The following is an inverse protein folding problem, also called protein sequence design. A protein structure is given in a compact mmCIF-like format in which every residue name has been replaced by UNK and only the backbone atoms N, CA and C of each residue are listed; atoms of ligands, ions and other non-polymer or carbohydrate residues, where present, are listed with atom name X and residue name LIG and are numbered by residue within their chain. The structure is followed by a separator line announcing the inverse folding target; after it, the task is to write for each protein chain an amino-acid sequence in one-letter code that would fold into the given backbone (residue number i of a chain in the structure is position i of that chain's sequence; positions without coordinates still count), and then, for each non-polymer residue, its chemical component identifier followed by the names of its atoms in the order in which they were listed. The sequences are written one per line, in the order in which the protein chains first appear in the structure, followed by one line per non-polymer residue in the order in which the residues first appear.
data_IF_868813849188
#
_entry.id   IF_868813849188
#
_cell.length_a   1.000
_cell.length_b   1.000
_cell.length_c   1.000
_cell.angle_alpha   90.00
_cell.angle_beta   90.00
_cell.angle_gamma   90.00
#
_symmetry.space_group_name_H-M   'P 1'
#
loop_
_entity.id
_entity.type
_entity.pdbx_description
1 polymer ?
#
# COMPACT_ATOMS: atom_id res chain seq x y z
N UNK A 1 -19.04 11.31 16.36
CA UNK A 1 -20.01 11.19 17.30
C UNK A 1 -21.02 11.67 17.83
N UNK A 2 -20.84 12.88 17.38
CA UNK A 2 -22.51 13.82 17.04
C UNK A 2 -23.37 13.29 16.27
N UNK A 3 -23.40 12.83 15.28
CA UNK A 3 -24.22 12.42 14.01
C UNK A 3 -24.65 11.03 15.02
N UNK A 4 -24.13 10.35 15.35
CA UNK A 4 -24.20 9.22 15.92
C UNK A 4 -25.28 9.14 16.79
N UNK A 5 -24.92 10.51 17.94
CA UNK A 5 -26.42 10.93 19.20
C UNK A 5 -27.32 11.08 18.75
N UNK A 6 -26.95 11.51 17.20
CA UNK A 6 -28.42 12.29 16.46
C UNK A 6 -29.20 11.07 15.52
N UNK A 7 -28.52 10.14 16.13
CA UNK A 7 -29.88 8.65 15.40
C UNK A 7 -29.03 8.14 13.71
N UNK A 8 -28.29 8.88 13.52
CA UNK A 8 -27.36 8.18 11.86
C UNK A 8 -26.48 7.10 12.57
N UNK A 9 -27.29 5.35 12.04
CA UNK A 9 -26.69 4.29 11.64
C UNK A 9 -25.71 4.15 10.71
N UNK A 10 -25.64 4.73 10.04
CA UNK A 10 -24.86 5.03 8.97
C UNK A 10 -23.57 6.27 8.48
N UNK A 11 -22.48 5.98 9.17
CA UNK A 11 -21.69 7.07 8.93
C UNK A 11 -20.60 6.34 7.26
N UNK A 12 -20.29 7.82 6.88
CA UNK A 12 -19.54 7.61 5.32
C UNK A 12 -18.21 7.93 5.49
N UNK A 13 -16.92 7.60 5.50
CA UNK A 13 -16.13 8.45 5.90
C UNK A 13 -15.64 8.11 4.43
N UNK A 14 -15.60 9.50 3.91
CA UNK A 14 -15.40 9.88 2.19
C UNK A 14 -13.61 10.81 2.32
N UNK A 15 -13.18 10.12 0.78
CA UNK A 15 -12.26 11.01 0.13
C UNK A 15 -12.49 11.25 -0.99
N UNK A 16 -13.50 10.87 -1.53
CA UNK A 16 -14.31 11.20 -3.11
C UNK A 16 -13.74 12.76 -3.66
N UNK A 17 -13.90 13.64 -2.52
CA UNK A 17 -13.84 15.40 -3.11
C UNK A 17 -12.76 16.51 -2.23
N UNK A 18 -11.53 15.45 -3.71
CA UNK A 18 -10.30 15.93 -3.40
C UNK A 18 -10.39 16.80 -4.21
N UNK A 19 -9.75 18.34 -4.08
CA UNK A 19 -9.28 19.28 -4.36
C UNK A 19 -7.89 20.19 -4.43
N UNK A 20 -7.01 20.32 -5.22
CA UNK A 20 -5.70 20.94 -5.14
C UNK A 20 -5.16 21.18 -4.07
N UNK A 21 -5.96 22.20 -3.28
CA UNK A 21 -5.45 22.32 -2.00
C UNK A 21 -5.87 21.80 -0.92
N UNK A 22 -6.55 20.73 -0.97
CA UNK A 22 -7.24 20.23 0.05
C UNK A 22 -6.94 18.88 -0.28
N UNK A 23 -5.96 18.01 0.16
CA UNK A 23 -5.50 16.54 0.80
C UNK A 23 -6.32 15.74 1.85
N UNK A 24 -6.44 14.73 1.17
CA UNK A 24 -7.44 13.89 1.88
C UNK A 24 -6.36 12.79 3.14
N UNK A 25 -6.74 12.78 4.29
CA UNK A 25 -5.93 12.25 5.56
C UNK A 25 -5.93 10.93 4.80
N UNK A 26 -4.82 9.70 5.40
CA UNK A 26 -5.07 8.30 4.34
C UNK A 26 -6.15 7.46 4.81
N UNK A 27 -6.89 6.77 4.62
CA UNK A 27 -8.10 5.96 4.56
C UNK A 27 -8.58 4.93 5.84
N UNK A 28 -7.30 4.45 5.63
CA UNK A 28 -6.82 3.56 6.83
C UNK A 28 -6.50 4.24 7.95
N UNK A 29 -5.98 5.25 8.65
CA UNK A 29 -5.71 5.83 9.77
C UNK A 29 -6.84 6.58 10.08
N UNK A 30 -7.95 6.94 9.11
CA UNK A 30 -9.11 7.87 9.39
C UNK A 30 -9.91 6.78 9.91
N UNK A 31 -9.72 5.74 9.40
CA UNK A 31 -11.14 4.40 9.80
C UNK A 31 -10.25 3.75 11.23
N UNK A 32 -9.02 3.53 11.47
CA UNK A 32 -8.45 3.31 12.53
C UNK A 32 -8.84 4.65 13.87
N UNK A 33 -8.28 5.50 13.62
CA UNK A 33 -8.30 6.58 14.54
C UNK A 33 -10.14 6.98 15.03
N UNK A 34 -11.33 6.60 13.71
CA UNK A 34 -12.63 7.18 13.98
C UNK A 34 -13.24 5.90 14.99
N UNK A 35 -12.79 4.65 14.51
CA UNK A 35 -12.96 3.43 15.17
C UNK A 35 -12.97 3.42 16.38
N UNK A 36 -11.45 3.60 17.04
CA UNK A 36 -10.98 3.68 18.47
C UNK A 36 -11.52 4.81 19.34
N UNK A 37 -11.75 5.95 18.39
CA UNK A 37 -12.75 7.21 19.11
C UNK A 37 -13.93 6.89 19.33
N UNK A 38 -14.73 5.99 18.46
CA UNK A 38 -16.13 5.38 19.11
C UNK A 38 -16.56 4.68 20.04
N UNK A 39 -15.11 3.55 19.83
CA UNK A 39 -15.20 2.72 21.17
C UNK A 39 -14.64 3.65 22.64
N UNK A 40 -13.83 4.64 22.96
CA UNK A 40 -13.92 5.49 23.80
C UNK A 40 -14.90 6.36 24.05
N UNK A 41 -15.67 6.46 23.16
CA UNK A 41 -17.16 7.32 23.75
C UNK A 41 -18.04 6.24 23.96
N UNK A 42 -17.66 4.66 23.89
CA UNK A 42 -19.62 3.67 24.25
C UNK A 42 -19.57 3.55 23.07
N UNK A 43 -20.28 4.01 22.07
CA UNK A 43 -20.75 3.95 20.93
C UNK A 43 -21.01 3.58 19.70
N UNK A 44 -19.57 2.97 19.45
CA UNK A 44 -18.97 1.92 17.98
C UNK A 44 -19.95 1.18 17.68
N UNK A 45 -20.77 0.64 18.65
CA UNK A 45 -22.09 -0.90 18.35
C UNK A 45 -23.11 0.00 17.65
N UNK A 46 -22.97 1.46 17.80
CA UNK A 46 -24.53 1.98 17.46
C UNK A 46 -24.45 2.22 15.94
N UNK A 47 -22.88 2.61 15.17
CA UNK A 47 -23.19 2.67 13.84
C UNK A 47 -22.03 1.91 13.13
N UNK A 48 -22.68 1.70 12.18
CA UNK A 48 -21.40 1.29 10.83
C UNK A 48 -20.58 2.62 9.91
N UNK A 49 -19.68 2.11 9.70
CA UNK A 49 -18.49 2.57 9.05
C UNK A 49 -18.30 2.51 7.46
N UNK A 50 -18.48 3.01 6.09
CA UNK A 50 -18.66 3.03 5.06
C UNK A 50 -17.68 3.71 4.86
N UNK A 51 -16.27 3.21 4.17
CA UNK A 51 -15.21 3.86 3.80
C UNK A 51 -15.40 4.01 2.24
N UNK A 52 -16.10 5.62 1.83
CA UNK A 52 -15.78 5.65 0.20
C UNK A 52 -14.44 6.40 0.02
N UNK A 53 -13.73 5.44 -0.87
CA UNK A 53 -11.81 5.69 -1.06
C UNK A 53 -11.62 5.28 -2.13
N UNK A 54 -10.44 6.32 -2.78
CA UNK A 54 -10.00 6.12 -4.13
C UNK A 54 -8.30 5.26 -3.74
N UNK A 55 -8.23 4.76 -2.40
CA UNK A 55 -6.72 4.09 -2.36
C UNK A 55 -6.99 3.01 -2.52
N UNK A 56 -8.44 2.48 -1.95
CA UNK A 56 -8.80 0.72 -2.06
C UNK A 56 -8.65 -0.37 -3.58
N UNK A 57 -7.99 -0.82 -4.09
CA UNK A 57 -8.11 -1.33 -5.21
C UNK A 57 -7.79 -2.82 -5.14
N UNK A 58 -7.19 -3.09 -3.88
CA UNK A 58 -6.70 -4.85 -4.21
C UNK A 58 -7.32 -5.47 -2.44
N UNK A 59 -7.64 -6.59 -2.49
CA UNK A 59 -8.22 -7.56 -1.28
C UNK A 59 -7.38 -7.40 -0.35
N UNK A 60 -5.94 -6.89 -0.24
CA UNK A 60 -5.12 -6.71 1.08
C UNK A 60 -5.68 -5.41 1.63
N UNK A 61 -5.64 -4.54 0.53
CA UNK A 61 -6.11 -2.64 1.24
C UNK A 61 -7.49 -2.86 1.71
N UNK A 62 -8.23 -3.73 0.94
CA UNK A 62 -10.24 -4.06 1.57
C UNK A 62 -9.82 -4.81 2.65
N UNK A 63 -9.17 -5.62 3.18
CA UNK A 63 -9.20 -6.39 4.45
C UNK A 63 -8.57 -5.84 5.17
N UNK A 64 -7.21 -5.14 5.05
CA UNK A 64 -6.88 -3.81 6.30
C UNK A 64 -7.99 -2.83 6.56
N UNK A 65 -8.91 -2.03 5.73
CA UNK A 65 -9.81 -1.26 6.24
C UNK A 65 -10.75 -1.81 7.28
N UNK A 66 -11.21 -3.04 6.55
CA UNK A 66 -11.89 -4.30 7.41
C UNK A 66 -11.33 -4.27 8.94
N UNK A 67 -10.05 -4.84 8.34
CA UNK A 67 -9.66 -5.32 10.37
C UNK A 67 -9.28 -4.04 11.22
N UNK A 68 -9.02 -2.84 10.48
CA UNK A 68 -9.16 -1.54 11.18
C UNK A 68 -10.58 -0.58 11.72
N UNK A 69 -11.72 -1.87 11.22
CA UNK A 69 -13.09 -1.21 11.62
C UNK A 69 -13.88 -0.87 10.58
N UNK A 70 -13.88 -0.37 9.45
CA UNK A 70 -14.89 -0.92 8.29
C UNK A 70 -15.53 -1.54 8.30
N UNK A 71 -16.99 -1.26 8.55
CA UNK A 71 -17.66 -2.13 7.82
C UNK A 71 -18.30 -2.68 6.25
N UNK A 72 -17.99 -1.63 5.77
CA UNK A 72 -18.33 -1.52 4.24
C UNK A 72 -17.25 -0.65 3.63
N UNK A 73 -16.53 -1.10 2.14
CA UNK A 73 -15.38 -0.53 1.32
C UNK A 73 -16.09 -0.24 0.31
N UNK A 74 -16.17 0.77 -0.55
CA UNK A 74 -16.52 1.65 -1.60
C UNK A 74 -15.36 2.41 -2.07
N UNK A 75 -14.20 1.19 -3.03
CA UNK A 75 -13.48 1.60 -3.65
C UNK A 75 -13.77 2.32 -5.51
N UNK A 76 -14.36 3.62 -4.90
CA UNK A 76 -15.07 4.81 -5.99
C UNK A 76 -13.84 4.27 -7.49
N UNK A 77 -12.78 4.95 -7.02
CA UNK A 77 -12.05 4.97 -8.06
C UNK A 77 -11.67 4.42 -8.96
N UNK A 78 -11.66 2.79 -8.28
CA UNK A 78 -11.06 1.53 -8.88
C UNK A 78 -12.19 1.06 -9.95
N UNK A 79 -13.91 1.57 -9.90
CA UNK A 79 -14.67 1.89 -10.76
C UNK A 79 -14.92 2.68 -11.94
N UNK A 80 -14.72 4.05 -11.46
CA UNK A 80 -14.60 4.74 -12.38
C UNK A 80 -13.00 4.70 -13.34
N UNK A 81 -11.95 4.26 -13.14
CA UNK A 81 -10.78 3.29 -13.66
C UNK A 81 -11.79 2.42 -14.74
N UNK A 82 -12.47 1.12 -14.05
CA UNK A 82 -13.05 0.04 -14.66
C UNK A 82 -13.95 1.24 -15.65
N UNK A 83 -14.73 1.66 -15.56
CA UNK A 83 -15.49 2.19 -16.65
C UNK A 83 -14.92 2.98 -17.85
N UNK A 84 -13.68 3.93 -17.24
CA UNK A 84 -12.59 4.49 -18.42
C UNK A 84 -12.12 3.53 -19.30
N UNK A 85 -11.49 2.45 -18.98
CA UNK A 85 -10.58 1.02 -19.56
C UNK A 85 -11.76 0.14 -20.35
N UNK A 86 -13.36 0.84 -19.71
CA UNK A 86 -14.29 0.28 -20.84
C UNK A 86 -14.53 1.06 -22.40
N UNK A 87 -14.43 2.38 -22.16
CA UNK A 87 -15.21 3.06 -23.02
C UNK A 87 -13.58 3.70 -23.56
N UNK A 88 -12.41 3.19 -23.51
CA UNK A 88 -11.27 3.46 -24.40
C UNK A 88 -11.15 2.23 -25.18
N UNK A 89 -11.95 1.18 -24.62
CA UNK A 89 -11.69 -0.31 -25.22
C UNK A 89 -10.76 -0.68 -25.24
N UNK A 90 -10.01 -0.15 -24.39
CA UNK A 90 -8.59 -1.26 -23.31
C UNK A 90 -9.42 -2.82 -22.72
N UNK A 91 -10.69 -2.52 -22.00
CA UNK A 91 -11.00 -3.54 -21.55
C UNK A 91 -12.65 -4.02 -22.35
N UNK A 92 -12.92 -5.40 -22.96
CA UNK A 92 -14.05 -5.68 -23.50
C UNK A 92 -15.10 -5.94 -22.92
N UNK A 93 -16.19 -5.64 -22.90
CA UNK A 93 -17.41 -6.03 -21.96
C UNK A 93 -18.04 -4.91 -22.13
N UNK A 94 -19.01 -5.00 -21.15
CA UNK A 94 -20.16 -4.21 -20.27
C UNK A 94 -19.69 -3.88 -19.33
N UNK A 95 -19.43 -2.48 -18.90
CA UNK A 95 -19.26 -1.86 -17.78
C UNK A 95 -19.84 -2.27 -16.01
N UNK A 96 -20.70 -2.30 -16.20
CA UNK A 96 -21.32 -3.07 -14.89
C UNK A 96 -20.57 -4.37 -14.42
N UNK A 97 -20.68 -4.94 -15.87
CA UNK A 97 -20.34 -6.73 -15.83
C UNK A 97 -18.96 -6.76 -15.13
N UNK A 98 -18.34 -5.97 -15.89
CA UNK A 98 -16.73 -5.49 -15.22
C UNK A 98 -16.55 -5.09 -14.04
N UNK A 99 -17.37 -4.22 -12.97
CA UNK A 99 -17.57 -3.71 -11.94
C UNK A 99 -17.96 -4.77 -11.05
N UNK A 100 -18.30 -5.97 -11.54
CA UNK A 100 -19.37 -6.85 -10.72
C UNK A 100 -18.36 -7.96 -10.94
N UNK A 101 -17.74 -8.25 -11.98
CA UNK A 101 -16.36 -9.29 -11.58
C UNK A 101 -15.16 -8.75 -11.17
N UNK A 102 -14.49 -7.44 -10.51
CA UNK A 102 -13.67 -6.75 -9.70
C UNK A 102 -14.03 -7.21 -8.42
N UNK A 103 -15.26 -6.80 -8.18
CA UNK A 103 -15.87 -6.95 -6.36
C UNK A 103 -15.86 -8.49 -6.44
N UNK A 104 -16.36 -9.41 -7.20
CA UNK A 104 -16.12 -10.89 -7.16
C UNK A 104 -14.62 -11.31 -7.05
N UNK A 105 -13.52 -10.69 -7.59
CA UNK A 105 -12.48 -10.87 -7.65
C UNK A 105 -12.11 -10.60 -5.86
N UNK A 106 -11.77 -9.50 -5.95
CA UNK A 106 -12.22 -8.44 -4.46
C UNK A 106 -12.78 -9.86 -2.67
N UNK A 107 -13.99 -9.94 -2.96
CA UNK A 107 -14.46 -11.33 -2.45
C UNK A 107 -13.47 -12.57 -2.34
N UNK A 108 -13.33 -13.37 -3.48
CA UNK A 108 -12.28 -14.36 -3.16
C UNK A 108 -10.91 -14.05 -2.56
N UNK A 109 -10.42 -13.06 -2.82
CA UNK A 109 -9.36 -12.61 -2.20
C UNK A 109 -9.08 -12.50 -0.74
N UNK A 110 -10.84 -11.79 0.20
CA UNK A 110 -10.90 -11.48 1.27
C UNK A 110 -11.73 -13.08 2.26
N UNK A 111 -12.05 -13.87 0.81
CA UNK A 111 -12.55 -15.05 1.41
C UNK A 111 -11.09 -16.17 1.97
N UNK A 112 -10.64 -15.74 0.82
CA UNK A 112 -8.87 -16.53 0.55
C UNK A 112 -7.98 -16.26 1.93
N UNK A 113 -8.09 -14.80 2.16
CA UNK A 113 -7.24 -14.36 3.91
C UNK A 113 -8.05 -14.57 4.72
N UNK A 114 -9.32 -14.87 4.76
CA UNK A 114 -10.30 -15.36 5.99
C UNK A 114 -9.86 -17.49 6.46
N UNK A 115 -10.00 -17.71 5.62
CA UNK A 115 -9.39 -19.21 5.11
C UNK A 115 -8.18 -19.45 5.83
N UNK A 116 -6.78 -18.97 5.47
CA UNK A 116 -6.07 -18.87 5.53
C UNK A 116 -5.64 -18.55 6.97
N UNK A 117 -6.72 -17.56 7.90
CA UNK A 117 -6.43 -17.53 9.22
C UNK A 117 -7.37 -18.14 9.88
N UNK A 118 -8.15 -19.08 9.55
CA UNK A 118 -8.69 -19.73 10.22
C UNK A 118 -9.62 -18.94 11.20
N UNK A 119 -10.94 -17.76 10.54
CA UNK A 119 -11.84 -16.54 10.79
C UNK A 119 -12.46 -16.81 9.83
N UNK A 120 -14.02 -17.49 10.06
CA UNK A 120 -15.08 -17.50 8.98
C UNK A 120 -16.13 -16.44 8.76
N UNK A 121 -15.86 -15.42 10.18
CA UNK A 121 -17.18 -14.24 9.47
C UNK A 121 -16.08 -12.83 9.76
N UNK A 122 -16.49 -11.90 8.69
CA UNK A 122 -15.97 -10.49 8.70
C UNK A 122 -16.35 -9.91 10.17
N UNK A 123 -17.51 -9.97 11.12
CA UNK A 123 -16.92 -9.67 12.32
C UNK A 123 -15.97 -10.01 13.32
N UNK A 124 -15.82 -11.16 13.41
CA UNK A 124 -14.66 -11.70 13.72
C UNK A 124 -13.25 -11.26 13.56
N UNK A 125 -13.12 -10.90 12.38
CA UNK A 125 -11.84 -10.81 11.61
C UNK A 125 -11.69 -8.93 12.08
N UNK A 126 -12.95 -8.14 12.22
CA UNK A 126 -12.68 -6.71 12.48
C UNK A 126 -12.71 -6.47 13.99
N UNK A 127 -10.88 -5.85 13.80
CA UNK A 127 -10.37 -5.66 15.00
C UNK A 127 -9.65 -6.47 16.05
N UNK A 128 -9.41 -7.65 14.99
CA UNK A 128 -8.65 -9.09 15.71
C UNK A 128 -7.37 -8.51 16.09
N UNK A 129 -6.69 -7.35 15.51
CA UNK A 129 -5.17 -7.04 15.61
C UNK A 129 -4.34 -8.18 14.81
N UNK A 130 -4.85 -8.32 13.29
CA UNK A 130 -3.92 -9.22 12.93
C UNK A 130 -2.79 -8.60 11.75
N UNK A 131 -2.77 -6.99 11.85
CA UNK A 131 -1.45 -6.53 11.43
C UNK A 131 -0.68 -6.11 12.47
N UNK A 132 0.54 -5.71 11.88
CA UNK A 132 2.19 -5.31 13.00
C UNK A 132 1.73 -3.94 12.00
N UNK A 133 2.19 -2.62 12.72
CA UNK A 133 2.67 -1.70 12.17
C UNK A 133 4.24 -1.54 12.36
N UNK A 134 4.67 -1.22 10.57
CA UNK A 134 6.20 -0.85 10.51
C UNK A 134 6.64 0.45 9.54
N UNK A 135 7.40 1.11 10.34
CA UNK A 135 7.81 2.52 9.69
C UNK A 135 6.57 3.44 10.01
N UNK A 136 5.92 3.60 11.60
CA UNK A 136 5.00 4.26 11.84
C UNK A 136 5.51 4.68 13.21
N UNK A 137 5.67 6.59 13.62
CA UNK A 137 5.80 6.57 15.16
C UNK A 137 4.88 6.24 15.52
N UNK A 138 5.61 5.94 17.14
CA UNK A 138 4.72 5.60 17.85
C UNK A 138 3.11 6.95 18.30
N UNK A 139 2.86 8.13 17.97
CA UNK A 139 2.20 9.12 18.00
C UNK A 139 0.75 8.60 16.62
N UNK A 140 1.36 8.46 15.50
CA UNK A 140 0.40 7.83 14.72
C UNK A 140 -0.46 6.48 15.06
N UNK A 141 0.90 5.31 15.54
CA UNK A 141 0.12 3.74 15.76
C UNK A 141 -1.24 4.47 17.16
N UNK A 142 -0.52 5.67 18.13
CA UNK A 142 -1.74 5.57 19.52
C UNK A 142 -2.74 6.01 19.04
N UNK A 143 -3.08 7.00 17.89
CA UNK A 143 -3.78 7.58 17.43
C UNK A 143 -5.00 6.54 16.81
N UNK A 144 -4.24 6.26 15.49
CA UNK A 144 -4.72 5.61 14.37
C UNK A 144 -5.02 4.19 14.47
N UNK A 145 -4.39 3.35 15.04
CA UNK A 145 -3.94 1.63 15.38
C UNK A 145 -3.59 1.47 16.52
N UNK A 146 -4.23 2.08 17.28
CA UNK A 146 -4.52 1.21 19.05
C UNK A 146 -4.48 -0.06 19.47
N UNK A 147 -3.45 -0.57 19.81
CA UNK A 147 -3.05 -1.91 19.86
C UNK A 147 -1.97 -2.42 19.28
N UNK A 148 -2.15 -2.43 17.93
CA UNK A 148 -1.18 -2.57 17.30
C UNK A 148 0.18 -2.77 17.45
N UNK A 149 1.04 -3.84 17.21
CA UNK A 149 2.59 -3.53 17.98
C UNK A 149 3.04 -2.87 16.67
N UNK A 150 4.16 -2.58 17.22
CA UNK A 150 5.05 -1.79 16.35
C UNK A 150 6.91 -1.99 17.09
N UNK A 151 7.38 -2.52 16.19
CA UNK A 151 9.05 -2.68 16.38
C UNK A 151 9.55 -1.96 15.85
N UNK A 152 9.42 -1.16 14.92
CA UNK A 152 9.92 -0.77 13.75
C UNK A 152 9.60 1.02 13.96
N UNK A 153 10.03 1.88 14.51
CA UNK A 153 9.08 3.40 14.48
C UNK A 153 9.84 3.99 13.26
N UNK A 154 9.08 5.28 12.58
CA UNK A 154 9.24 5.95 11.19
C UNK A 154 8.44 6.70 11.33
N UNK A 155 8.02 7.20 10.04
CA UNK A 155 7.16 8.23 9.62
C UNK A 155 6.00 8.69 10.65
N UNK A 156 6.06 10.25 10.93
CA UNK A 156 5.21 11.00 11.56
C UNK A 156 4.03 11.36 10.90
N UNK A 157 3.02 12.29 11.03
CA UNK A 157 2.11 12.71 10.39
C UNK A 157 2.49 13.71 9.85
N UNK A 158 3.56 14.58 9.96
CA UNK A 158 4.55 15.22 9.14
C UNK A 158 5.03 14.96 8.07
N UNK A 159 5.68 13.71 7.84
CA UNK A 159 6.04 13.06 6.93
C UNK A 159 4.83 12.56 5.98
N UNK A 160 4.41 11.61 6.80
CA UNK A 160 2.60 11.40 5.46
C UNK A 160 2.22 12.33 5.30
N UNK A 161 1.78 13.42 5.81
CA UNK A 161 1.19 14.64 5.29
C UNK A 161 2.24 15.66 3.84
N UNK A 162 3.47 14.90 4.04
CA UNK A 162 4.46 15.21 2.88
C UNK A 162 4.15 14.89 1.62
N UNK A 163 3.99 13.08 2.24
CA UNK A 163 3.97 12.29 0.75
C UNK A 163 2.42 12.44 0.31
N UNK A 164 1.16 12.51 0.90
CA UNK A 164 0.38 13.00 0.36
C UNK A 164 0.60 14.61 -0.33
N UNK A 165 0.94 15.78 0.46
CA UNK A 165 0.79 16.16 -0.84
C UNK A 165 1.62 16.30 -1.66
N UNK A 166 2.84 15.96 -1.78
CA UNK A 166 3.80 15.13 -3.11
C UNK A 166 2.81 14.35 -3.93
N UNK A 167 1.75 13.75 -3.86
CA UNK A 167 1.10 12.53 -4.25
C UNK A 167 0.11 13.60 -5.10
N UNK A 168 -0.62 14.53 -4.36
CA UNK A 168 -1.68 15.47 -5.17
C UNK A 168 -0.79 16.55 -6.17
N UNK A 169 0.12 17.18 -5.85
CA UNK A 169 1.13 18.12 -6.31
C UNK A 169 1.05 17.44 -7.63
N UNK A 170 1.47 16.06 -7.52
CA UNK A 170 1.62 15.30 -8.90
C UNK A 170 0.01 14.83 -9.78
N UNK A 171 -1.33 14.70 -8.80
CA UNK A 171 -2.38 14.18 -9.72
C UNK A 171 -2.84 15.08 -10.16
N UNK A 172 -2.69 16.71 -9.70
CA UNK A 172 -3.46 17.55 -10.26
C UNK A 172 -2.17 18.61 -11.80
N UNK A 173 -1.08 17.67 -11.96
CA UNK A 173 -0.92 18.62 -12.94
C UNK A 173 -1.21 17.95 -14.36
N UNK A 174 -1.41 19.52 -15.30
CA UNK A 174 -2.31 19.19 -16.48
C UNK A 174 -0.81 18.74 -17.39
N UNK A 175 -1.92 16.97 -17.87
CA UNK A 175 -0.80 16.36 -19.16
C UNK A 175 0.12 15.82 -18.55
N UNK A 176 0.76 15.60 -16.89
CA UNK A 176 1.93 14.66 -16.52
C UNK A 176 1.96 13.04 -17.35
N UNK A 177 2.56 12.43 -17.98
CA UNK A 177 2.80 11.26 -18.07
C UNK A 177 2.77 10.30 -16.96
N UNK A 178 1.71 9.58 -17.01
CA UNK A 178 2.19 8.59 -15.50
C UNK A 178 3.51 7.70 -15.62
N UNK A 179 3.93 8.40 -14.37
CA UNK A 179 5.20 7.95 -13.81
C UNK A 179 4.88 6.62 -13.02
N UNK A 180 5.64 5.48 -13.93
CA UNK A 180 5.96 4.42 -13.71
C UNK A 180 6.81 3.78 -12.17
N UNK A 181 7.72 4.73 -12.04
CA UNK A 181 8.45 4.73 -11.49
C UNK A 181 9.69 3.96 -11.08
N UNK A 182 9.44 3.23 -12.06
CA UNK A 182 10.36 1.55 -12.26
C UNK A 182 10.36 0.57 -10.90
N UNK A 183 9.65 0.25 -9.81
CA UNK A 183 9.25 -0.40 -8.91
C UNK A 183 9.21 -1.73 -9.32
N UNK A 184 8.15 -2.23 -10.43
CA UNK A 184 7.89 -3.87 -10.83
C UNK A 184 8.57 -3.86 -12.27
N UNK A 185 9.41 -2.80 -13.01
CA UNK A 185 9.99 -3.24 -13.84
C UNK A 185 11.09 -2.19 -13.98
N UNK A 186 12.54 -2.57 -14.73
CA UNK A 186 13.06 -1.31 -15.24
C UNK A 186 12.73 -0.30 -15.88
N UNK A 187 12.74 1.15 -15.06
CA UNK A 187 12.71 2.02 -16.13
C UNK A 187 14.22 2.44 -15.77
N UNK A 188 14.67 3.44 -17.13
CA UNK A 188 15.72 4.27 -17.18
C UNK A 188 15.54 5.91 -15.90
N UNK A 189 16.73 5.70 -15.44
CA UNK A 189 16.92 7.27 -14.27
C UNK A 189 15.69 6.93 -13.06
N UNK A 190 14.80 5.61 -13.16
CA UNK A 190 14.33 5.57 -11.95
C UNK A 190 14.68 4.35 -10.74
N UNK A 191 14.09 3.59 -10.52
CA UNK A 191 13.90 2.66 -9.07
C UNK A 191 15.27 2.18 -9.61
N UNK A 192 16.36 1.39 -8.67
CA UNK A 192 17.67 0.65 -8.86
C UNK A 192 17.08 -0.65 -8.54
N UNK A 193 17.62 -1.68 -9.41
CA UNK A 193 16.91 -3.21 -9.53
C UNK A 193 18.46 -3.95 -9.22
N UNK A 194 18.43 -4.94 -8.33
CA UNK A 194 20.08 -5.59 -8.26
C UNK A 194 20.35 -6.25 -9.54
N UNK A 195 19.05 -6.35 -10.27
CA UNK A 195 19.54 -6.98 -11.81
C UNK A 195 18.88 -6.13 -12.96
N UNK A 196 19.91 -5.22 -13.02
CA UNK A 196 19.40 -4.09 -13.90
C UNK A 196 20.56 -4.89 -14.92
N UNK A 197 19.84 -4.03 -15.88
CA UNK A 197 20.73 -4.68 -17.43
C UNK A 197 22.23 -4.16 -17.19
N UNK A 198 22.78 -3.08 -16.81
CA UNK A 198 24.10 -3.17 -16.99
C UNK A 198 24.56 -4.28 -15.96
N UNK A 199 24.20 -4.84 -15.18
CA UNK A 199 24.92 -6.30 -14.08
C UNK A 199 24.58 -7.30 -15.02
N UNK A 200 23.26 -7.72 -15.98
CA UNK A 200 23.05 -8.80 -16.56
C UNK A 200 23.77 -8.60 -17.36
N UNK A 201 24.20 -7.05 -18.30
CA UNK A 201 24.87 -7.76 -19.62
C UNK A 201 26.27 -7.87 -19.29
N UNK A 202 26.76 -7.15 -18.27
CA UNK A 202 28.18 -7.66 -17.83
C UNK A 202 28.45 -8.84 -17.62
N UNK A 203 27.55 -9.67 -16.54
CA UNK A 203 27.82 -11.13 -16.28
C UNK A 203 27.55 -11.64 -17.40
N UNK A 204 26.72 -11.30 -18.74
CA UNK A 204 26.62 -12.13 -19.95
C UNK A 204 27.87 -12.30 -21.13
N UNK A 205 28.56 -11.05 -21.11
CA UNK A 205 30.22 -10.39 -21.55
C UNK A 205 31.45 -11.31 -20.96
N UNK A 206 31.43 -11.28 -19.02
CA UNK A 206 31.93 -12.42 -18.61
C UNK A 206 32.11 -13.92 -19.23
N UNK A 207 31.10 -14.37 -19.42
CA UNK A 207 30.28 -15.61 -19.01
C UNK A 207 30.75 -16.06 -20.41
N UNK A 208 30.47 -15.43 -21.73
CA UNK A 208 30.78 -15.55 -23.24
C UNK A 208 32.10 -15.43 -23.33
N UNK A 209 32.81 -14.70 -22.86
CA UNK A 209 34.30 -14.35 -23.12
C UNK A 209 35.43 -15.33 -22.24
N UNK A 210 34.81 -15.49 -21.40
CA UNK A 210 35.79 -16.44 -19.89
C UNK A 210 36.86 -15.55 -19.70
N UNK A 211 36.54 -14.68 -20.16
CA UNK A 211 37.95 -13.13 -19.48
C UNK A 211 37.99 -13.16 -18.16
N UNK A 212 38.52 -12.67 -17.27
CA UNK A 212 38.80 -12.28 -15.72
C UNK A 212 38.45 -10.83 -15.86
N UNK A 213 38.93 -10.14 -16.44
CA UNK A 213 38.60 -8.73 -16.39
C UNK A 213 37.48 -8.37 -16.75
N UNK A 214 36.33 -8.91 -17.22
CA UNK A 214 35.07 -8.94 -17.83
C UNK A 214 34.39 -9.36 -16.30
N UNK A 215 34.53 -10.73 -15.78
CA UNK A 215 33.81 -10.64 -14.27
C UNK A 215 34.61 -9.84 -13.51
N UNK A 216 35.65 -9.15 -13.42
CA UNK A 216 36.09 -8.03 -12.42
C UNK A 216 35.13 -6.69 -12.45
N UNK A 217 34.98 -6.62 -13.66
CA UNK A 217 33.98 -5.71 -13.80
C UNK A 217 32.29 -6.21 -13.77
N UNK A 218 31.82 -6.74 -13.73
CA UNK A 218 30.52 -7.72 -13.33
C UNK A 218 30.79 -7.33 -12.03
N UNK A 219 31.54 -8.21 -11.17
CA UNK A 219 31.65 -7.75 -9.53
C UNK A 219 31.74 -6.24 -9.23
N UNK A 220 32.68 -5.45 -9.95
CA UNK A 220 32.44 -3.94 -9.03
C UNK A 220 31.13 -3.53 -9.42
N UNK A 221 29.94 -3.53 -10.60
CA UNK A 221 28.88 -2.92 -10.51
C UNK A 221 28.19 -4.02 -9.58
N UNK A 222 28.24 -4.82 -9.02
CA UNK A 222 27.58 -5.81 -8.01
C UNK A 222 27.86 -5.12 -6.66
N UNK A 223 28.88 -4.77 -6.23
CA UNK A 223 29.59 -4.30 -4.97
C UNK A 223 29.46 -2.60 -5.37
N UNK A 224 29.69 -2.17 -6.02
CA UNK A 224 29.21 -0.45 -5.85
C UNK A 224 27.63 0.07 -5.96
N UNK A 225 26.95 -0.98 -5.94
CA UNK A 225 25.33 -0.35 -6.85
C UNK A 225 24.72 -0.39 -5.15
N UNK A 226 23.90 0.67 -5.23
CA UNK A 226 23.45 1.01 -4.05
C UNK A 226 22.72 -0.30 -3.16
N UNK A 227 22.59 -0.05 -2.07
CA UNK A 227 22.39 -0.64 -0.77
C UNK A 227 20.60 -1.19 -1.18
N UNK A 228 20.49 -2.34 -1.48
CA UNK A 228 18.91 -3.00 -2.42
C UNK A 228 18.57 -4.52 -1.26
N UNK A 229 19.96 -4.99 -0.29
CA UNK A 229 19.59 -6.00 0.49
C UNK A 229 20.41 -6.11 1.63
N UNK A 230 19.81 -6.97 2.90
CA UNK A 230 20.73 -6.90 4.22
C UNK A 230 21.96 -7.76 3.74
N UNK A 231 22.46 -8.56 2.59
CA UNK A 231 23.97 -8.84 2.46
C UNK A 231 24.39 -7.70 1.64
N UNK A 232 24.25 -6.32 0.99
CA UNK A 232 24.71 -5.36 0.90
C UNK A 232 25.41 -4.53 2.40
N UNK A 233 24.75 -4.92 3.17
CA UNK A 233 25.32 -3.82 4.38
C UNK A 233 26.97 -5.01 4.97
N UNK A 234 26.79 -5.90 4.86
CA UNK A 234 27.45 -7.13 5.36
C UNK A 234 29.03 -7.00 4.91
N UNK A 235 30.00 -6.33 5.74
CA UNK A 235 31.53 -7.38 5.08
C UNK A 235 32.11 -8.32 5.72
N UNK A 236 32.90 -8.80 5.07
CA UNK A 236 33.83 -9.73 5.45
C UNK A 236 34.96 -9.55 6.19
N UNK A 237 34.79 -10.17 7.84
CA UNK A 237 36.32 -9.63 8.28
C UNK A 237 37.95 -10.77 7.64
N UNK A 238 38.52 -9.75 7.36
CA UNK A 238 39.03 -10.41 6.71
C UNK A 238 40.83 -10.29 7.52
N UNK A 239 40.67 -9.39 9.06
CA UNK A 239 41.50 -9.41 9.71
C UNK A 239 42.00 -10.47 10.50
N UNK A 240 41.24 -11.64 10.72
CA UNK A 240 41.34 -13.04 11.25
C UNK A 240 41.39 -14.36 9.45
N UNK A 241 42.30 -14.66 9.26
CA UNK A 241 42.62 -15.92 8.42
C UNK A 241 41.89 -17.21 9.57
N UNK A 242 41.38 -17.80 9.05
CA UNK A 242 41.14 -19.43 9.48
C UNK A 242 42.07 -20.12 8.40
N UNK A 243 42.98 -21.25 9.47
CA UNK A 243 44.32 -21.55 8.74
C UNK A 243 43.28 -23.10 8.77
#
# INVERSE_FOLDING_TARGET
ASSIRAGHTLIVLSDKNIVADKVPANAIMVTGAVHHYLIAQGIRTDANLIIETGLARDSHQVAVLIGFGATCVYPYLAYDVIDDLVASGELLGDPIQARVNFRKGLDKGLLKILSKMGISTIVSYRGAQLFEAVGLSEEVVNLCFKGVQSRIKGATFADLAADQAILAANAFKRRAPLDQGGLLKFVFNKEYHAFNPDVINSLHTAVRTGDYDNYRHYADLVNSRPVATLRALLQLKTDNSID
#
